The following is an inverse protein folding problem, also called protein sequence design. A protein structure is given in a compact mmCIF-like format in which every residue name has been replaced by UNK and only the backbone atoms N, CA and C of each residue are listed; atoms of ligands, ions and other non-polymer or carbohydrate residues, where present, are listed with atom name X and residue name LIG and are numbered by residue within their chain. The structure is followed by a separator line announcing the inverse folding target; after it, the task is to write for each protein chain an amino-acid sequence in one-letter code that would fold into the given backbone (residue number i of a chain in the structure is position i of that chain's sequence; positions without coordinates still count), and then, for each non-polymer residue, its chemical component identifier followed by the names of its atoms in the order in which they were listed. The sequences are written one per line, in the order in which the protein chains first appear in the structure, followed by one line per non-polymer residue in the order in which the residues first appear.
data_IF_856691010657
#
_entry.id   IF_856691010657
#
_cell.length_a   1.000
_cell.length_b   1.000
_cell.length_c   1.000
_cell.angle_alpha   90.00
_cell.angle_beta   90.00
_cell.angle_gamma   90.00
#
_symmetry.space_group_name_H-M   'P 1'
#
loop_
_entity.id
_entity.type
_entity.pdbx_description
1 polymer ?
#
# COMPACT_ATOMS: atom_id res chain seq x y z
N UNK A 1 -3.67 38.82 -16.55
CA UNK A 1 -3.69 38.30 -15.06
C UNK A 1 -4.32 36.85 -14.72
N UNK A 2 -3.66 36.16 -14.62
CA UNK A 2 -4.11 34.66 -14.32
C UNK A 2 -5.21 34.50 -12.81
N UNK A 3 -6.71 34.38 -12.81
CA UNK A 3 -7.31 34.45 -11.51
C UNK A 3 -6.28 33.84 -10.21
N UNK A 4 -6.74 34.47 -8.90
CA UNK A 4 -5.90 33.80 -7.94
C UNK A 4 -6.49 32.20 -7.28
N UNK A 5 -7.87 32.06 -7.81
CA UNK A 5 -8.31 30.45 -7.89
C UNK A 5 -7.50 29.83 -8.74
N UNK A 6 -7.55 30.01 -10.23
CA UNK A 6 -6.27 29.54 -11.23
C UNK A 6 -4.90 29.45 -10.58
N UNK A 7 -4.42 30.22 -9.79
CA UNK A 7 -2.87 30.23 -9.79
C UNK A 7 -2.77 28.66 -8.80
N UNK A 8 -3.99 28.54 -7.77
CA UNK A 8 -4.31 27.96 -6.62
C UNK A 8 -4.54 26.60 -7.09
N UNK A 9 -5.34 26.96 -8.23
CA UNK A 9 -5.52 25.21 -8.50
C UNK A 9 -4.80 24.68 -9.04
N UNK A 10 -3.53 25.50 -9.87
CA UNK A 10 -2.55 24.69 -10.86
C UNK A 10 -1.61 24.22 -9.43
N UNK A 11 -1.31 25.21 -9.17
CA UNK A 11 -0.69 24.50 -7.62
C UNK A 11 -0.86 23.44 -6.72
N UNK A 12 -1.97 23.31 -6.32
CA UNK A 12 -2.43 22.33 -5.80
C UNK A 12 -2.34 20.74 -7.08
N UNK A 13 -2.93 20.95 -8.24
CA UNK A 13 -2.50 19.68 -9.04
C UNK A 13 -1.08 19.25 -9.15
N UNK A 14 -0.41 20.24 -9.57
CA UNK A 14 1.80 20.19 -9.17
C UNK A 14 1.87 19.31 -8.06
N UNK A 15 1.26 19.75 -7.22
CA UNK A 15 1.33 19.41 -6.12
C UNK A 15 0.97 17.83 -5.52
N UNK A 16 0.07 17.71 -6.35
CA UNK A 16 -0.31 16.33 -6.40
C UNK A 16 0.50 15.34 -7.68
N UNK A 17 0.85 15.72 -8.55
CA UNK A 17 1.61 15.00 -9.64
C UNK A 17 2.66 14.72 -8.84
N UNK A 18 3.67 16.12 -8.17
CA UNK A 18 4.72 15.45 -7.81
C UNK A 18 4.39 14.27 -6.64
N UNK A 19 3.17 14.17 -5.33
CA UNK A 19 3.32 13.54 -4.61
C UNK A 19 3.20 11.76 -5.11
N UNK A 20 2.15 12.01 -6.48
CA UNK A 20 2.11 10.64 -6.80
C UNK A 20 3.34 10.11 -8.09
N UNK A 21 3.93 11.14 -8.74
CA UNK A 21 5.25 10.73 -9.26
C UNK A 21 6.61 10.14 -8.03
N UNK A 22 6.39 10.32 -6.91
CA UNK A 22 7.61 10.15 -6.41
C UNK A 22 6.72 8.70 -5.34
N UNK A 23 6.17 8.89 -4.97
CA UNK A 23 5.51 7.32 -4.84
C UNK A 23 5.51 6.44 -5.87
N UNK A 24 5.28 6.41 -7.28
CA UNK A 24 5.44 5.41 -7.88
C UNK A 24 6.88 5.09 -8.16
N UNK A 25 7.89 6.38 -8.21
CA UNK A 25 9.39 6.16 -8.63
C UNK A 25 10.06 5.01 -7.05
N UNK A 26 9.23 5.85 -6.25
CA UNK A 26 10.53 5.27 -5.15
C UNK A 26 9.59 3.19 -4.79
N UNK A 27 8.29 2.84 -5.54
CA UNK A 27 8.01 1.86 -5.21
C UNK A 27 8.57 0.84 -6.32
N UNK A 28 9.34 1.37 -7.80
CA UNK A 28 9.43 0.84 -8.81
C UNK A 28 11.24 0.66 -8.46
N UNK A 29 11.87 1.63 -7.52
CA UNK A 29 12.92 1.79 -7.14
C UNK A 29 13.56 0.16 -6.17
N UNK A 30 12.20 0.03 -5.32
CA UNK A 30 12.10 -0.85 -4.92
C UNK A 30 11.68 -2.17 -5.37
N UNK A 31 10.34 -1.99 -6.53
CA UNK A 31 10.59 -3.37 -7.22
C UNK A 31 12.05 -3.89 -8.05
N UNK A 32 13.04 -2.62 -8.31
CA UNK A 32 14.61 -3.21 -9.07
C UNK A 32 15.26 -3.51 -8.08
N UNK A 33 15.23 -2.92 -7.02
CA UNK A 33 16.36 -3.31 -5.84
C UNK A 33 15.81 -4.93 -4.96
N UNK A 34 15.85 -5.53 -5.37
CA UNK A 34 15.12 -6.80 -4.78
C UNK A 34 16.12 -6.67 -3.27
N UNK A 35 16.62 -6.27 -3.02
CA UNK A 35 17.81 -6.25 -1.38
C UNK A 35 17.46 -4.84 -0.91
N UNK A 36 17.22 -4.91 0.81
CA UNK A 36 17.23 -3.87 1.51
C UNK A 36 17.94 -2.62 1.48
N UNK A 37 19.30 -3.42 1.55
CA UNK A 37 20.22 -2.29 1.79
C UNK A 37 20.83 -1.37 0.35
N UNK A 38 20.57 -2.08 -1.16
CA UNK A 38 20.68 -1.48 -2.35
C UNK A 38 19.69 -0.40 -2.05
N UNK A 39 18.47 -0.61 -2.23
CA UNK A 39 17.02 0.06 -2.23
C UNK A 39 17.38 1.14 -1.09
N UNK A 40 17.51 1.43 0.10
CA UNK A 40 17.95 2.50 0.97
C UNK A 40 18.53 3.31 0.32
N UNK A 41 19.87 3.53 -0.38
CA UNK A 41 20.62 4.19 -0.92
C UNK A 41 19.93 4.79 -2.70
N UNK A 42 19.48 4.19 -3.26
CA UNK A 42 18.80 4.28 -3.58
C UNK A 42 17.49 5.33 -3.83
N UNK A 43 16.70 5.29 -2.62
CA UNK A 43 15.48 5.48 -2.26
C UNK A 43 16.25 7.34 -1.74
N UNK A 44 17.49 7.18 -1.10
CA UNK A 44 17.69 8.18 -0.70
C UNK A 44 17.96 9.10 -2.00
N UNK A 45 18.70 8.93 -2.50
CA UNK A 45 19.32 9.44 -4.20
C UNK A 45 18.00 10.03 -4.66
N UNK A 46 17.11 9.06 -4.53
CA UNK A 46 15.70 9.81 -5.61
C UNK A 46 15.04 10.72 -4.50
N UNK A 47 15.21 11.04 -3.42
CA UNK A 47 14.66 11.97 -1.96
C UNK A 47 15.43 12.80 -2.52
N UNK A 48 16.95 13.29 -2.58
CA UNK A 48 17.67 14.45 -2.84
C UNK A 48 17.42 14.98 -4.25
N UNK A 49 17.54 13.75 -5.07
CA UNK A 49 16.43 14.60 -6.36
C UNK A 49 15.23 15.85 -6.31
N UNK A 50 14.69 14.79 -5.74
CA UNK A 50 13.40 16.26 -5.34
C UNK A 50 13.17 16.98 -4.67
N UNK A 51 14.37 17.11 -3.33
CA UNK A 51 14.49 17.94 -2.14
C UNK A 51 15.10 19.15 -3.00
N UNK A 52 16.20 18.77 -4.09
CA UNK A 52 17.42 20.08 -4.94
C UNK A 52 16.04 20.68 -5.58
N UNK A 53 14.78 20.30 -5.82
CA UNK A 53 14.16 21.42 -6.57
C UNK A 53 12.63 21.73 -6.05
N UNK A 54 12.77 21.28 -4.62
CA UNK A 54 11.12 22.12 -3.81
C UNK A 54 11.22 23.31 -3.93
N UNK A 55 12.11 24.22 -3.79
CA UNK A 55 12.19 25.67 -3.83
C UNK A 55 11.83 26.53 -4.62
N UNK A 56 11.21 26.14 -5.94
CA UNK A 56 11.49 26.15 -7.42
C UNK A 56 9.65 26.58 -7.29
N UNK A 57 9.87 28.09 -7.51
CA UNK A 57 8.04 28.96 -7.51
C UNK A 57 7.80 29.23 -8.52
N UNK A 58 8.94 29.57 -9.95
CA UNK A 58 8.00 29.38 -11.01
C UNK A 58 7.02 28.35 -11.60
N UNK A 59 5.79 28.53 -12.16
CA UNK A 59 4.86 27.26 -12.11
C UNK A 59 5.07 26.81 -14.03
N UNK A 60 5.88 27.68 -14.26
CA UNK A 60 6.20 26.89 -15.73
C UNK A 60 7.28 26.03 -16.03
N UNK A 61 8.12 26.24 -14.92
CA UNK A 61 9.68 25.20 -14.60
C UNK A 61 8.67 24.18 -14.02
N UNK A 62 7.76 24.50 -12.79
CA UNK A 62 7.69 23.28 -12.32
C UNK A 62 7.11 22.20 -13.25
N UNK A 63 5.69 22.55 -14.04
CA UNK A 63 5.53 21.61 -15.04
C UNK A 63 6.59 21.08 -15.80
N UNK A 64 7.20 21.96 -16.45
CA UNK A 64 8.34 21.13 -17.48
C UNK A 64 9.55 20.17 -16.43
N UNK A 65 9.66 20.31 -14.71
CA UNK A 65 10.44 19.90 -14.22
C UNK A 65 9.68 18.28 -13.85
N UNK A 66 8.64 18.08 -13.85
CA UNK A 66 7.66 17.43 -13.54
C UNK A 66 7.07 16.28 -15.19
N UNK A 67 7.07 17.07 -16.17
CA UNK A 67 7.22 16.29 -17.12
C UNK A 67 8.58 15.96 -17.79
N UNK A 68 9.73 16.00 -17.75
CA UNK A 68 10.69 15.55 -17.58
C UNK A 68 10.90 14.47 -16.77
N UNK A 69 10.67 14.91 -14.98
CA UNK A 69 10.46 13.57 -14.41
C UNK A 69 9.70 12.35 -14.49
N UNK A 70 8.45 12.60 -15.17
CA UNK A 70 7.35 11.86 -15.90
C UNK A 70 8.16 10.78 -16.82
N UNK A 71 8.70 11.32 -17.90
CA UNK A 71 9.62 11.24 -18.88
C UNK A 71 10.61 10.13 -18.55
N UNK A 72 11.57 10.29 -17.70
CA UNK A 72 12.32 9.31 -16.81
C UNK A 72 12.06 8.51 -16.37
N UNK A 73 10.94 8.15 -15.77
CA UNK A 73 10.31 7.52 -15.14
C UNK A 73 9.86 6.38 -15.53
N UNK A 74 9.05 7.00 -16.83
CA UNK A 74 8.66 5.95 -17.87
C UNK A 74 9.62 5.23 -18.52
N UNK A 75 10.40 5.25 -18.68
CA UNK A 75 12.15 4.64 -18.91
C UNK A 75 12.65 3.75 -18.07
N UNK A 76 11.87 3.54 -16.53
CA UNK A 76 12.72 3.38 -15.82
C UNK A 76 11.69 2.19 -14.92
N UNK A 77 10.52 2.07 -15.17
CA UNK A 77 9.49 1.44 -14.97
C UNK A 77 9.65 -0.08 -15.39
N UNK A 78 9.03 -0.70 -14.22
CA UNK A 78 9.84 -2.29 -14.06
C UNK A 78 8.59 -2.97 -14.82
N UNK A 79 9.04 -3.92 -15.71
CA UNK A 79 8.24 -4.64 -16.47
C UNK A 79 6.98 -5.37 -15.92
N UNK A 80 7.58 -6.11 -14.71
CA UNK A 80 6.51 -7.00 -13.78
C UNK A 80 6.21 -6.40 -12.56
N UNK A 81 5.99 -5.45 -12.51
CA UNK A 81 5.82 -4.77 -10.86
C UNK A 81 5.70 -5.40 -9.72
N UNK A 82 6.06 -5.56 -8.19
CA UNK A 82 5.35 -5.93 -7.34
C UNK A 82 3.55 -5.80 -7.34
N UNK A 83 2.86 -6.66 -7.00
CA UNK A 83 1.13 -6.14 -6.66
C UNK A 83 1.08 -7.27 -5.15
N UNK A 84 0.73 -6.86 -4.38
CA UNK A 84 0.42 -7.82 -3.49
C UNK A 84 -0.94 -8.30 -3.66
N UNK A 85 -1.24 -9.42 -3.44
CA UNK A 85 -1.47 -10.99 -3.35
C UNK A 85 -3.48 -10.83 -4.15
N UNK A 86 -3.45 -9.89 -2.87
CA UNK A 86 -5.40 -9.83 -2.72
C UNK A 86 -5.72 -8.29 -3.79
N UNK A 87 -5.09 -7.74 -4.17
CA UNK A 87 -4.95 -6.79 -4.93
C UNK A 87 -5.47 -7.33 -6.46
N UNK A 88 -6.35 -6.01 -7.19
CA UNK A 88 -6.26 -6.24 -8.87
C UNK A 88 -4.75 -6.45 -9.39
N UNK A 89 -4.75 -7.12 -9.60
CA UNK A 89 -3.40 -8.00 -11.06
C UNK A 89 -2.47 -8.98 -9.64
N UNK A 90 -3.34 -9.41 -8.41
CA UNK A 90 -2.40 -10.00 -7.27
C UNK A 90 -2.40 -11.56 -7.89
N UNK A 91 -1.96 -12.35 -7.53
CA UNK A 91 -2.40 -14.04 -7.50
C UNK A 91 -3.05 -14.36 -6.58
N UNK A 92 -3.62 -13.82 -5.73
CA UNK A 92 -5.25 -14.16 -4.81
C UNK A 92 -6.33 -13.78 -5.40
N UNK A 93 -6.15 -12.39 -6.41
CA UNK A 93 -7.42 -11.65 -6.34
C UNK A 93 -8.67 -12.23 -6.82
N UNK A 94 -9.67 -12.40 -6.63
CA UNK A 94 -10.66 -12.82 -6.79
C UNK A 94 -11.04 -14.25 -6.33
N UNK A 95 -10.03 -14.95 -5.64
CA UNK A 95 -10.42 -16.23 -5.51
C UNK A 95 -11.04 -16.86 -4.39
N UNK A 96 -11.75 -16.16 -3.84
CA UNK A 96 -13.01 -16.19 -2.77
C UNK A 96 -13.81 -14.81 -2.90
N UNK A 97 -14.73 -14.32 -3.57
CA UNK A 97 -15.41 -13.87 -4.14
C UNK A 97 -16.62 -13.79 -2.88
N UNK A 98 -17.42 -13.13 -2.06
CA UNK A 98 -18.35 -13.18 -1.25
C UNK A 98 -19.52 -13.97 -2.80
N UNK A 99 -20.25 -14.58 -2.18
CA UNK A 99 -21.35 -15.24 -2.72
C UNK A 99 -22.29 -13.99 -3.15
N UNK A 100 -22.92 -14.28 -4.49
CA UNK A 100 -24.14 -12.95 -4.90
C UNK A 100 -25.43 -12.95 -4.22
N UNK A 101 -25.50 -11.53 -4.01
CA UNK A 101 -26.80 -11.41 -3.28
C UNK A 101 -27.88 -12.27 -3.39
N UNK A 102 -28.47 -12.76 -3.03
CA UNK A 102 -29.57 -13.31 -3.04
C UNK A 102 -29.82 -15.06 -3.51
N UNK A 103 -28.76 -15.31 -3.33
CA UNK A 103 -28.71 -16.78 -3.99
C UNK A 103 -28.47 -17.43 -2.53
N UNK A 104 -29.51 -18.18 -1.89
CA UNK A 104 -29.40 -18.99 -0.99
C UNK A 104 -29.18 -20.49 -1.42
N UNK A 105 -27.50 -20.40 -0.32
CA UNK A 105 -27.05 -21.99 -1.09
C UNK A 105 -27.97 -22.87 -0.82
N UNK A 106 -28.20 -23.95 -1.51
CA UNK A 106 -29.06 -25.44 -1.67
C UNK A 106 -28.22 -25.77 -0.40
N UNK A 107 -28.67 -26.02 0.33
CA UNK A 107 -28.10 -26.67 2.17
C UNK A 107 -29.22 -27.43 2.32
N UNK A 108 -28.71 -28.70 1.77
CA UNK A 108 -28.82 -30.07 2.50
C UNK A 108 -29.33 -29.88 3.84
N UNK A 109 -30.76 -30.65 3.84
CA UNK A 109 -30.64 -30.62 5.60
C UNK A 109 -30.13 -31.07 6.15
N UNK A 110 -28.71 -31.89 5.82
CA UNK A 110 -27.60 -32.18 6.45
C UNK A 110 -26.56 -31.05 7.18
N UNK A 111 -26.66 -29.91 6.07
CA UNK A 111 -25.39 -28.60 6.22
C UNK A 111 -26.37 -27.31 7.15
N UNK A 112 -27.72 -27.64 7.01
CA UNK A 112 -28.85 -26.85 8.33
C UNK A 112 -28.52 -27.18 9.44
N UNK A 113 -28.14 -28.13 9.79
CA UNK A 113 -27.89 -28.67 11.51
C UNK A 113 -26.06 -27.81 11.86
N UNK A 114 -24.96 -27.47 10.74
CA UNK A 114 -24.25 -27.16 11.62
C UNK A 114 -24.33 -25.28 11.24
N UNK A 115 -25.50 -24.62 10.66
CA UNK A 115 -25.19 -23.19 10.71
C UNK A 115 -25.42 -22.34 11.86
N UNK A 116 -26.32 -23.37 12.80
CA UNK A 116 -26.47 -22.66 14.18
C UNK A 116 -24.97 -22.69 14.64
N UNK A 117 -24.09 -23.42 14.69
CA UNK A 117 -22.69 -23.36 15.35
C UNK A 117 -21.55 -22.49 14.54
N UNK A 118 -21.81 -22.11 13.46
CA UNK A 118 -21.08 -21.19 12.19
C UNK A 118 -21.09 -20.19 12.61
N UNK A 119 -22.49 -19.62 13.50
CA UNK A 119 -22.79 -18.00 14.22
C UNK A 119 -21.45 -17.44 15.24
N UNK A 120 -21.38 -18.58 16.07
CA UNK A 120 -20.45 -18.34 16.81
C UNK A 120 -19.04 -17.95 16.71
N UNK A 121 -18.53 -18.11 15.16
CA UNK A 121 -17.19 -17.62 14.75
C UNK A 121 -17.37 -16.70 13.70
N UNK A 122 -18.26 -16.26 13.74
CA UNK A 122 -18.50 -15.23 12.47
C UNK A 122 -18.64 -13.59 13.08
N UNK A 123 -18.64 -13.69 14.45
CA UNK A 123 -18.78 -11.69 15.04
C UNK A 123 -19.78 -11.92 16.16
N UNK A 124 -19.14 -11.91 17.17
CA UNK A 124 -19.31 -11.62 18.77
C UNK A 124 -18.82 -10.39 18.87
N UNK A 125 -19.28 -10.10 19.71
CA UNK A 125 -19.02 -8.19 20.11
C UNK A 125 -17.53 -7.99 19.99
N UNK A 126 -16.71 -7.36 19.12
CA UNK A 126 -15.11 -7.07 19.74
C UNK A 126 -15.30 -6.49 20.85
N UNK A 127 -15.40 -6.83 22.16
CA UNK A 127 -15.06 -6.20 23.31
C UNK A 127 -13.65 -6.21 23.72
N UNK A 128 -13.28 -4.81 23.33
CA UNK A 128 -11.90 -3.95 23.64
C UNK A 128 -11.64 -4.52 25.14
N UNK A 129 -11.39 -5.09 25.91
CA UNK A 129 -10.84 -4.97 26.89
C UNK A 129 -9.64 -4.67 27.69
N UNK A 130 -8.95 -4.29 28.22
CA UNK A 130 -7.92 -3.14 28.04
C UNK A 130 -6.77 -4.42 28.69
N UNK A 131 -5.34 -3.90 28.01
CA UNK A 131 -4.22 -4.71 27.73
C UNK A 131 -4.08 -5.40 29.48
N UNK A 132 -3.60 -6.78 29.68
CA UNK A 132 -3.17 -7.57 30.93
C UNK A 132 -1.95 -8.95 30.42
N UNK A 133 -0.81 -8.80 30.55
CA UNK A 133 0.11 -9.46 30.53
C UNK A 133 0.84 -10.22 29.48
N UNK A 134 1.50 -10.09 28.75
CA UNK A 134 2.03 -11.35 27.38
C UNK A 134 2.99 -12.02 28.42
N UNK A 135 2.85 -13.29 28.69
CA UNK A 135 3.47 -14.14 29.50
C UNK A 135 4.49 -14.67 27.99
N UNK A 136 5.99 -14.59 28.74
CA UNK A 136 7.11 -14.61 28.46
C UNK A 136 7.29 -16.52 28.37
N UNK A 137 7.34 -17.28 27.45
CA UNK A 137 7.96 -18.72 28.12
C UNK A 137 9.67 -18.31 27.96
N UNK A 138 10.27 -18.97 29.12
CA UNK A 138 11.08 -19.05 29.35
C UNK A 138 11.84 -20.23 29.94
N UNK A 139 12.45 -21.24 29.03
CA UNK A 139 13.23 -22.50 29.50
C UNK A 139 14.15 -22.18 30.79
N UNK A 140 13.61 -23.06 32.02
CA UNK A 140 14.89 -23.23 32.83
C UNK A 140 14.82 -24.72 33.07
N UNK A 141 16.20 -25.29 32.47
CA UNK A 141 16.15 -26.61 32.61
C UNK A 141 17.21 -26.51 34.22
N UNK A 142 17.28 -27.05 35.72
CA UNK A 142 17.74 -26.93 36.38
C UNK A 142 18.25 -28.72 36.24
N UNK A 143 20.01 -28.43 36.56
CA UNK A 143 20.76 -29.69 37.04
C UNK A 143 20.76 -29.60 38.74
N UNK A 144 20.89 -30.98 39.04
CA UNK A 144 20.69 -31.05 40.49
C UNK A 144 22.62 -31.63 40.80
N UNK A 145 22.69 -30.83 41.95
CA UNK A 145 24.10 -31.00 42.76
C UNK A 145 24.72 -32.04 42.87
#
# INVERSE_FOLDING_TARGET
MASTAGYLARRAAQKERVRLLYRRALKDTLNWAVHRHLFYQDASDLRDKFEANRHVDNLDVVDRLIDDAEAQYRNFQHPDPYIVPWAPGGTKFTRNPPPPQGVRPQLTPLFMRYRDHLQLWQGGPVNKSPASGGQNFHSSKSLPV
#
